data_IF_899200703859
#
_entry.id   IF_899200703859
#
_cell.length_a   1.000
_cell.length_b   1.000
_cell.length_c   1.000
_cell.angle_alpha   90.00
_cell.angle_beta   90.00
_cell.angle_gamma   90.00
#
_symmetry.space_group_name_H-M   'P 1'
#
loop_
_entity.id
_entity.type
_entity.pdbx_description
1 polymer ?
#
# COMPACT_ATOMS: atom_id res chain seq x y z
N UNK A 1 -0.73 -13.62 -6.69
CA UNK A 1 0.02 -12.76 -5.47
C UNK A 1 1.25 -13.74 -4.74
N UNK A 2 2.60 -13.30 -4.59
CA UNK A 2 2.94 -14.29 -4.19
C UNK A 2 3.66 -13.47 -2.89
N UNK A 3 4.17 -14.31 -1.76
CA UNK A 3 4.31 -14.10 -0.10
C UNK A 3 5.59 -14.04 -0.11
N UNK A 4 6.43 -13.27 0.61
CA UNK A 4 7.63 -13.68 0.67
C UNK A 4 7.89 -12.81 2.20
N UNK A 5 8.18 -13.68 3.38
CA UNK A 5 8.60 -13.04 4.94
C UNK A 5 9.89 -12.87 4.91
N UNK A 6 10.27 -11.43 5.57
CA UNK A 6 11.14 -11.27 5.81
C UNK A 6 11.03 -9.79 6.29
N UNK A 7 11.92 -10.00 7.91
CA UNK A 7 12.09 -8.97 8.45
C UNK A 7 13.15 -7.93 8.22
N UNK A 8 14.01 -8.64 7.12
CA UNK A 8 15.04 -7.22 7.00
C UNK A 8 14.84 -6.78 5.59
N UNK A 9 13.94 -7.24 4.57
CA UNK A 9 13.34 -6.17 4.00
C UNK A 9 12.54 -5.17 4.01
N UNK A 10 11.99 -5.12 5.47
CA UNK A 10 10.94 -3.85 5.65
C UNK A 10 11.72 -3.00 6.62
N UNK A 11 11.03 -1.73 6.36
CA UNK A 11 12.02 -0.70 7.57
C UNK A 11 11.34 -0.57 8.49
N UNK A 12 12.30 -0.44 9.55
CA UNK A 12 11.30 -0.04 11.20
C UNK A 12 9.84 0.90 11.13
N UNK A 13 9.09 0.14 11.55
CA UNK A 13 8.13 1.17 11.86
C UNK A 13 6.73 0.37 10.87
N UNK A 14 7.31 -0.75 9.81
CA UNK A 14 6.39 -0.84 8.84
C UNK A 14 6.47 -2.44 8.89
N UNK A 15 4.97 -2.65 8.44
CA UNK A 15 4.68 -4.83 8.26
C UNK A 15 4.88 -5.26 7.07
N UNK A 16 4.99 -4.60 5.82
CA UNK A 16 4.16 -5.14 5.00
C UNK A 16 4.58 -4.30 3.41
N UNK A 17 5.05 -4.82 2.78
CA UNK A 17 5.77 -3.64 1.31
C UNK A 17 4.80 -4.34 -0.11
N UNK A 18 4.52 -3.62 -0.73
CA UNK A 18 4.26 -4.48 -2.03
C UNK A 18 4.97 -4.25 -3.63
N UNK A 19 5.52 -5.09 -3.84
CA UNK A 19 5.67 -4.87 -5.25
C UNK A 19 5.33 -5.62 -6.03
N UNK A 20 4.69 -5.58 -7.17
CA UNK A 20 4.28 -6.79 -7.77
C UNK A 20 5.06 -7.73 -8.65
N UNK A 21 5.09 -9.23 -8.83
CA UNK A 21 3.52 -9.13 -8.04
C UNK A 21 4.04 -10.04 -6.56
N UNK A 22 4.74 -9.25 -6.09
CA UNK A 22 5.55 -9.81 -4.40
C UNK A 22 4.81 -9.19 -3.63
N UNK A 23 4.16 -9.60 -2.24
CA UNK A 23 3.83 -9.34 -0.97
C UNK A 23 5.08 -9.47 -0.16
N UNK A 24 6.01 -8.59 0.07
CA UNK A 24 6.93 -9.17 1.58
C UNK A 24 6.17 -8.11 2.78
N UNK A 25 6.37 -9.39 4.04
CA UNK A 25 5.84 -9.06 5.20
C UNK A 25 6.71 -9.74 5.84
N UNK A 26 6.94 -8.70 7.37
CA UNK A 26 7.68 -8.64 7.97
C UNK A 26 8.00 -9.80 8.93
N UNK A 27 6.82 -10.27 9.66
CA UNK A 27 6.79 -11.73 10.13
C UNK A 27 5.32 -12.58 9.61
N UNK A 28 6.50 -13.50 9.67
CA UNK A 28 5.22 -14.96 9.72
C UNK A 28 3.92 -15.01 10.26
N UNK A 29 3.45 -14.37 11.43
CA UNK A 29 1.90 -14.30 11.60
C UNK A 29 1.14 -13.54 10.71
N UNK A 30 1.95 -12.45 10.33
CA UNK A 30 0.75 -11.96 9.20
C UNK A 30 0.79 -12.75 7.68
N UNK A 31 0.58 -13.55 7.67
CA UNK A 31 0.34 -14.36 6.52
C UNK A 31 -0.95 -14.79 6.75
N UNK A 32 -1.49 -15.03 7.97
CA UNK A 32 -2.98 -15.23 8.27
C UNK A 32 -3.95 -13.69 8.49
N UNK A 33 -3.00 -12.18 8.53
CA UNK A 33 -3.88 -11.39 8.81
C UNK A 33 -4.75 -11.20 7.70
N UNK A 34 -5.95 -11.22 7.55
CA UNK A 34 -6.83 -10.77 5.98
C UNK A 34 -6.65 -9.53 5.83
N UNK A 35 -6.85 -8.60 6.73
CA UNK A 35 -7.11 -7.29 6.42
C UNK A 35 -5.65 -6.65 6.42
N UNK A 36 -4.44 -6.89 6.54
CA UNK A 36 -2.88 -6.38 6.13
C UNK A 36 -2.74 -7.41 4.96
N UNK A 37 -3.52 -8.40 4.56
CA UNK A 37 -3.39 -9.23 3.28
C UNK A 37 -4.62 -8.25 2.38
N UNK A 38 -5.49 -8.14 2.60
CA UNK A 38 -6.13 -7.49 2.01
C UNK A 38 -5.70 -5.58 1.43
N UNK A 39 -5.08 -5.22 2.52
CA UNK A 39 -4.44 -3.64 2.49
C UNK A 39 -2.92 -3.71 1.39
N UNK A 40 -2.67 -4.90 1.57
CA UNK A 40 -1.73 -5.32 0.10
C UNK A 40 -2.06 -5.91 -1.25
N UNK A 41 -3.59 -6.21 -1.37
CA UNK A 41 -3.91 -6.62 -2.73
C UNK A 41 -4.12 -5.65 -3.33
N UNK A 42 -4.79 -4.39 -2.16
CA UNK A 42 -5.32 -2.95 -2.83
C UNK A 42 -3.81 -2.40 -3.42
N UNK A 43 -2.84 -2.56 -3.38
CA UNK A 43 -1.95 -1.82 -3.89
C UNK A 43 -1.30 -2.40 -4.73
N UNK A 44 -1.59 -4.20 -5.04
CA UNK A 44 -1.44 -5.08 -5.71
C UNK A 44 -2.33 -4.13 -6.95
N UNK A 45 -3.41 -4.38 -6.89
CA UNK A 45 -4.50 -3.51 -7.84
C UNK A 45 -3.90 -1.98 -8.51
N UNK A 46 -3.49 -0.72 -7.22
CA UNK A 46 -3.07 0.20 -7.74
C UNK A 46 -2.11 0.01 -8.54
N UNK A 47 -1.09 -0.95 -8.33
CA UNK A 47 0.47 -1.02 -9.19
C UNK A 47 0.13 -1.66 -10.93
N UNK A 48 -1.02 -2.50 -11.07
CA UNK A 48 -1.13 -3.50 -12.40
C UNK A 48 -2.08 -2.06 -13.05
N UNK A 49 -2.79 -1.29 -12.57
CA UNK A 49 -3.35 -0.15 -13.11
C UNK A 49 -2.34 1.17 -13.42
N UNK A 50 -1.68 1.08 -12.68
CA UNK A 50 -0.64 2.23 -12.82
C UNK A 50 0.81 1.90 -13.78
N UNK A 51 0.86 0.41 -13.89
CA UNK A 51 2.45 0.12 -14.05
C UNK A 51 3.38 0.26 -13.21
N UNK A 52 3.82 -1.02 -12.53
CA UNK A 52 4.47 -0.71 -11.36
C UNK A 52 5.42 0.95 -11.64
N UNK A 53 6.45 0.60 -12.17
CA UNK A 53 6.95 1.71 -12.29
C UNK A 53 6.46 3.47 -11.83
N UNK A 54 5.91 3.76 -13.08
CA UNK A 54 4.45 5.10 -12.76
C UNK A 54 4.36 5.09 -11.30
N UNK A 55 3.66 3.88 -10.48
CA UNK A 55 3.35 3.55 -9.51
C UNK A 55 3.76 4.49 -8.61
N UNK A 56 5.32 3.86 -8.50
CA UNK A 56 6.42 3.95 -7.31
C UNK A 56 6.58 5.72 -8.14
N UNK A 57 6.81 6.03 -9.40
CA UNK A 57 6.82 7.34 -9.15
C UNK A 57 6.51 8.35 -8.66
N UNK A 58 4.72 8.27 -8.81
CA UNK A 58 3.43 9.04 -8.31
C UNK A 58 4.07 8.65 -6.58
N UNK A 59 3.81 7.55 -6.26
CA UNK A 59 4.37 7.15 -4.46
C UNK A 59 5.38 8.24 -4.24
N UNK A 60 6.29 7.81 -4.74
CA UNK A 60 6.94 8.96 -3.95
C UNK A 60 7.16 10.69 -4.27
N UNK A 61 7.00 11.03 -5.40
CA UNK A 61 6.37 12.76 -5.61
C UNK A 61 5.10 12.72 -4.58
N UNK A 62 4.41 11.98 -4.33
CA UNK A 62 2.95 12.51 -3.48
C UNK A 62 3.56 12.40 -1.60
N UNK A 63 4.30 11.46 -1.75
CA UNK A 63 5.23 11.30 -0.10
C UNK A 63 6.02 12.30 0.54
N UNK A 64 6.95 13.01 -1.10
CA UNK A 64 7.77 14.00 -0.76
C UNK A 64 6.77 15.53 -0.81
N UNK A 65 5.48 15.51 -1.22
CA UNK A 65 4.65 16.60 -1.28
C UNK A 65 3.84 16.57 0.51
N UNK A 66 3.69 15.43 0.61
CA UNK A 66 3.10 14.98 2.18
C UNK A 66 4.18 15.09 2.89
N UNK A 67 5.48 15.09 3.09
CA UNK A 67 6.10 14.93 3.77
C UNK A 67 6.54 16.36 4.26
N UNK A 68 6.15 17.69 3.39
CA UNK A 68 6.80 19.01 3.22
C UNK A 68 5.64 19.37 4.21
N UNK A 69 4.87 18.70 3.63
CA UNK A 69 2.96 19.75 4.13
C UNK A 69 3.01 19.19 6.10
N UNK A 70 3.51 17.68 6.10
CA UNK A 70 2.92 16.92 7.45
C UNK A 70 4.26 17.23 8.66
N UNK A 71 5.55 16.93 7.72
CA UNK A 71 6.86 17.33 8.58
C UNK A 71 7.47 16.01 9.22
N UNK A 72 6.36 14.86 9.10
CA UNK A 72 6.09 14.03 9.79
C UNK A 72 6.38 12.67 8.60
N UNK A 73 6.92 11.81 8.64
CA UNK A 73 7.29 10.53 7.97
C UNK A 73 6.04 9.48 8.29
N UNK A 74 5.36 9.42 9.40
CA UNK A 74 4.37 8.59 9.66
C UNK A 74 3.30 8.89 9.03
N UNK A 75 2.78 10.38 8.82
CA UNK A 75 1.52 11.36 8.83
C UNK A 75 1.62 11.32 7.10
N UNK A 76 2.69 11.86 6.47
CA UNK A 76 3.15 11.57 5.11
C UNK A 76 2.84 10.65 4.58
N UNK A 77 3.34 8.91 5.16
CA UNK A 77 3.19 7.89 4.40
C UNK A 77 1.77 7.79 4.78
N UNK A 78 0.63 8.10 5.57
CA UNK A 78 -0.46 7.67 5.72
C UNK A 78 -1.40 8.47 4.84
N UNK A 79 -0.97 9.52 4.28
CA UNK A 79 -1.84 10.73 3.75
C UNK A 79 -1.20 10.21 1.71
N UNK A 80 -0.63 9.49 1.81
CA UNK A 80 -0.21 9.30 0.17
C UNK A 80 -1.64 8.61 -0.26
N UNK A 81 -2.34 9.15 -1.27
CA UNK A 81 -3.16 8.94 -1.51
C UNK A 81 -3.63 6.99 -1.76
N UNK A 82 -2.62 6.35 -2.54
CA UNK A 82 -2.60 4.88 -2.38
C UNK A 82 -2.83 4.79 -1.23
N UNK A 83 -2.31 4.98 0.11
CA UNK A 83 -2.50 4.50 1.28
C UNK A 83 -3.25 5.09 2.39
N UNK A 84 -4.27 6.27 1.43
CA UNK A 84 -5.58 6.67 2.18
C UNK A 84 -6.14 5.38 1.45
N UNK A 85 -6.26 4.91 0.14
CA UNK A 85 -7.44 3.79 -0.47
C UNK A 85 -7.10 2.62 0.51
N UNK A 86 -6.15 2.57 0.61
CA UNK A 86 -5.61 1.37 0.78
C UNK A 86 -6.28 1.28 2.75
N UNK A 87 -5.84 2.02 3.73
CA UNK A 87 -6.19 2.73 4.92
C UNK A 87 -7.75 2.36 5.16
N UNK A 88 -8.01 2.65 4.84
CA UNK A 88 -9.70 2.87 4.34
C UNK A 88 -10.51 1.55 4.10
N UNK A 89 -10.35 1.17 2.82
CA UNK A 89 -10.65 -0.28 2.72
C UNK A 89 -10.20 -1.71 2.84
N UNK A 90 -9.07 -1.78 4.23
CA UNK A 90 -8.59 -2.91 4.71
C UNK A 90 -9.18 -3.55 4.96
N UNK A 91 -10.08 -3.27 5.84
CA UNK A 91 -11.58 -4.30 6.48
C UNK A 91 -12.25 -4.67 5.81
N UNK A 92 -13.02 -4.45 4.60
CA UNK A 92 -13.76 -4.95 3.63
C UNK A 92 -13.12 -5.84 2.78
N UNK A 93 -13.06 -6.89 3.39
CA UNK A 93 -12.58 -8.23 2.36
C UNK A 93 -13.06 -8.31 1.04
N UNK A 94 -14.35 -7.57 0.53
CA UNK A 94 -14.76 -7.38 -0.62
C UNK A 94 -14.74 -6.64 -1.57
N UNK A 95 -13.75 -5.33 -0.85
CA UNK A 95 -13.22 -4.15 -2.04
C UNK A 95 -13.11 -4.18 -3.10
N UNK A 96 -12.40 -5.00 -3.25
CA UNK A 96 -11.53 -5.37 -4.93
C UNK A 96 -12.89 -5.27 -5.78
N UNK A 97 -13.85 -6.39 -5.50
CA UNK A 97 -14.76 -6.87 -6.30
C UNK A 97 -15.49 -5.37 -7.10
N UNK A 98 -15.72 -4.43 -5.92
CA UNK A 98 -16.40 -3.69 -6.09
C UNK A 98 -15.76 -1.88 -6.68
N UNK A 99 -14.42 -2.40 -6.90
CA UNK A 99 -13.16 -1.20 -6.55
C UNK A 99 -13.59 -0.50 -7.95
N UNK A 100 -13.44 0.83 -8.21
CA UNK A 100 -13.59 1.52 -9.32
C UNK A 100 -11.89 1.45 -10.11
N UNK A 101 -12.03 1.33 -11.34
CA UNK A 101 -10.67 1.77 -11.92
C UNK A 101 -10.31 3.34 -11.30
N UNK A 102 -8.82 3.27 -11.03
CA UNK A 102 -7.79 4.29 -10.21
C UNK A 102 -8.95 4.94 -9.29
N UNK A 103 -9.81 3.94 -8.57
CA UNK A 103 -10.13 4.76 -7.37
C UNK A 103 -9.54 5.47 -6.61
N UNK A 104 -7.96 5.54 -6.31
CA UNK A 104 -7.07 6.07 -5.58
C UNK A 104 -6.79 7.79 -5.94
N UNK A 105 -7.59 8.25 -6.83
CA UNK A 105 -7.97 9.29 -7.35
C UNK A 105 -8.73 10.51 -6.40
N UNK A 106 -10.10 9.45 -5.71
CA UNK A 106 -10.85 10.68 -5.03
C UNK A 106 -10.07 10.53 -3.75
N UNK A 107 -8.80 10.30 -3.88
CA UNK A 107 -8.18 10.10 -2.16
C UNK A 107 -7.05 11.33 -2.26
N UNK A 108 -6.77 11.88 -3.37
CA UNK A 108 -6.13 13.07 -3.29
C UNK A 108 -6.09 13.90 -2.45
#
# INVERSE_FOLDING_TARGET
>A
MLIIVSRYLIPKGFRGFTFFPFVFLKYRKDTANEVLLNHEKIHIQQQLEMLVVPFFIWYLLEYTYRLIQYRNSQDAYRNISFEREAYDNEKDLNYLKLRSFWQFLKKL
#
